data_IF_767751031011
#
_entry.id   IF_767751031011
#
_cell.length_a   1.000
_cell.length_b   1.000
_cell.length_c   1.000
_cell.angle_alpha   90.00
_cell.angle_beta   90.00
_cell.angle_gamma   90.00
#
_symmetry.space_group_name_H-M   'P 1'
#
loop_
_entity.id
_entity.type
_entity.pdbx_description
1 polymer ?
#
# COMPACT_ATOMS: atom_id res chain seq x y z
N UNK A 1 -0.54 53.23 8.48
CA UNK A 1 0.87 52.03 9.01
C UNK A 1 0.50 50.72 8.14
N UNK A 2 1.10 50.68 7.01
CA UNK A 2 1.13 49.28 5.97
C UNK A 2 1.77 48.28 6.60
N UNK A 3 1.77 47.51 6.89
CA UNK A 3 2.65 46.01 7.10
C UNK A 3 3.36 45.85 5.87
N UNK A 4 4.98 45.43 5.97
CA UNK A 4 5.74 45.17 4.58
C UNK A 4 5.41 43.23 4.24
N UNK A 5 4.91 43.06 2.83
CA UNK A 5 4.49 41.61 2.55
C UNK A 5 5.54 41.19 2.26
N UNK A 6 5.86 40.23 3.51
CA UNK A 6 7.23 39.61 3.61
C UNK A 6 7.65 38.86 2.10
N UNK A 7 8.68 38.47 1.81
CA UNK A 7 9.30 38.35 0.45
C UNK A 7 8.94 36.77 -0.09
N UNK A 8 7.75 36.69 -1.04
CA UNK A 8 7.53 35.67 -2.05
C UNK A 8 9.11 35.26 -2.60
N UNK A 9 9.80 33.93 -1.43
CA UNK A 9 10.88 33.44 -2.65
C UNK A 9 10.31 32.79 -3.91
N UNK A 10 10.43 33.37 -5.07
CA UNK A 10 10.30 32.63 -6.10
C UNK A 10 10.68 31.36 -6.02
N UNK A 11 9.86 30.34 -6.38
CA UNK A 11 10.15 29.45 -5.71
C UNK A 11 10.41 28.81 -7.46
N UNK A 12 11.10 28.57 -8.17
CA UNK A 12 11.42 28.44 -9.99
C UNK A 12 10.87 26.67 -10.06
N UNK A 13 9.98 26.90 -11.56
CA UNK A 13 9.22 25.82 -11.14
C UNK A 13 10.32 24.60 -11.90
N UNK A 14 9.83 23.31 -10.98
CA UNK A 14 10.41 22.42 -11.23
C UNK A 14 10.53 22.23 -12.79
N UNK A 15 11.71 21.67 -13.21
CA UNK A 15 11.60 21.50 -15.08
C UNK A 15 10.51 20.06 -15.16
N UNK A 16 10.45 20.12 -16.74
CA UNK A 16 9.36 18.81 -16.34
C UNK A 16 9.81 17.58 -16.39
N UNK A 17 9.58 16.63 -15.91
CA UNK A 17 9.56 15.40 -16.07
C UNK A 17 9.27 14.80 -17.41
N UNK A 18 10.30 14.46 -18.27
CA UNK A 18 10.17 13.79 -19.68
C UNK A 18 10.32 12.01 -19.91
N UNK A 19 8.95 11.90 -19.99
CA UNK A 19 8.41 10.52 -20.63
C UNK A 19 8.71 10.30 -22.06
N UNK A 20 9.67 9.21 -22.98
CA UNK A 20 10.03 8.94 -24.12
C UNK A 20 9.33 7.25 -24.08
N UNK A 21 8.82 6.91 -25.31
CA UNK A 21 8.52 5.82 -25.58
C UNK A 21 9.83 5.44 -26.24
N UNK A 22 10.78 3.85 -26.17
CA UNK A 22 11.69 3.92 -27.08
C UNK A 22 10.99 3.45 -28.44
N UNK A 23 11.30 3.72 -29.71
CA UNK A 23 10.32 3.99 -31.06
C UNK A 23 11.25 2.64 -31.51
N UNK A 24 12.32 2.22 -31.70
CA UNK A 24 13.62 1.76 -32.10
C UNK A 24 14.33 0.48 -31.23
N UNK A 25 15.07 -0.65 -32.02
CA UNK A 25 15.27 -1.40 -31.50
C UNK A 25 14.31 -3.02 -30.66
N UNK A 26 14.86 -3.71 -30.20
CA UNK A 26 14.55 -4.90 -29.37
C UNK A 26 13.12 -4.42 -28.27
N UNK A 27 13.30 -3.13 -27.79
CA UNK A 27 12.35 -2.63 -26.80
C UNK A 27 11.16 -1.61 -27.82
N UNK A 28 11.36 -1.37 -28.77
CA UNK A 28 10.40 -0.96 -29.57
C UNK A 28 8.81 -1.34 -29.49
N UNK A 29 7.57 -0.78 -29.57
CA UNK A 29 6.22 -1.36 -29.50
C UNK A 29 6.00 -2.34 -30.45
N UNK A 30 5.75 -3.85 -30.03
CA UNK A 30 5.83 -5.21 -30.89
C UNK A 30 4.63 -5.90 -30.22
N UNK A 31 4.34 -6.81 -30.70
CA UNK A 31 3.71 -7.93 -29.81
C UNK A 31 4.05 -8.28 -28.58
N UNK A 32 5.06 -8.16 -28.44
CA UNK A 32 5.78 -9.17 -27.10
C UNK A 32 6.02 -8.22 -26.04
N UNK A 33 5.65 -6.57 -26.53
CA UNK A 33 5.52 -5.31 -25.17
C UNK A 33 6.29 -4.25 -25.77
N UNK A 34 6.59 -3.56 -25.09
CA UNK A 34 7.44 -1.98 -25.33
C UNK A 34 7.85 -1.24 -24.10
N UNK A 35 8.73 -0.62 -24.49
CA UNK A 35 9.51 0.25 -23.36
C UNK A 35 9.83 2.19 -23.44
N UNK A 36 9.69 2.49 -22.26
CA UNK A 36 9.55 3.52 -21.63
C UNK A 36 10.49 4.17 -20.86
N UNK A 37 11.17 5.27 -21.20
CA UNK A 37 12.23 5.86 -20.23
C UNK A 37 11.09 7.03 -19.45
N UNK A 38 11.39 6.78 -18.05
CA UNK A 38 10.68 8.15 -17.77
C UNK A 38 12.24 8.98 -17.17
N UNK A 39 12.75 10.34 -17.19
CA UNK A 39 13.36 11.18 -16.45
C UNK A 39 12.64 11.90 -15.71
N UNK A 40 12.91 11.63 -14.12
CA UNK A 40 12.65 12.35 -13.06
C UNK A 40 13.69 13.00 -12.41
N UNK A 41 13.55 14.08 -11.62
CA UNK A 41 14.17 14.22 -10.54
C UNK A 41 13.99 12.84 -9.37
N UNK A 42 15.62 12.41 -8.47
CA UNK A 42 14.84 11.96 -7.04
C UNK A 42 14.56 12.59 -6.03
N UNK A 43 13.95 11.59 -5.78
CA UNK A 43 13.30 11.91 -3.80
C UNK A 43 14.38 12.72 -3.29
N UNK A 44 14.29 13.73 -2.84
CA UNK A 44 15.26 14.53 -2.19
C UNK A 44 16.45 15.10 -3.04
N UNK A 45 16.75 14.50 -3.97
CA UNK A 45 18.10 15.26 -5.13
C UNK A 45 17.30 16.59 -6.29
N UNK A 46 17.86 17.78 -5.58
CA UNK A 46 17.54 18.85 -6.43
C UNK A 46 18.30 19.12 -7.85
N UNK A 47 19.95 18.38 -7.65
CA UNK A 47 20.73 18.53 -9.10
C UNK A 47 20.57 16.84 -9.81
N UNK A 48 20.18 15.87 -9.49
CA UNK A 48 20.54 15.14 -10.44
C UNK A 48 19.06 14.66 -11.03
N UNK A 49 19.02 14.22 -12.61
CA UNK A 49 17.95 13.31 -13.07
C UNK A 49 18.28 12.18 -12.95
N UNK A 50 17.35 10.86 -12.31
CA UNK A 50 17.54 9.75 -12.45
C UNK A 50 16.76 9.14 -13.52
N UNK A 51 17.26 8.23 -14.44
CA UNK A 51 16.46 7.71 -15.71
C UNK A 51 15.83 6.10 -14.95
N UNK A 52 14.61 6.05 -15.22
CA UNK A 52 13.80 5.36 -14.57
C UNK A 52 12.86 4.14 -16.14
N UNK A 53 13.32 3.25 -16.46
CA UNK A 53 13.26 2.30 -17.66
C UNK A 53 11.91 1.29 -17.00
N UNK A 54 10.81 1.45 -17.87
CA UNK A 54 9.54 0.69 -17.64
C UNK A 54 9.72 -0.22 -18.88
N UNK A 55 9.72 -1.27 -18.86
CA UNK A 55 8.86 -2.52 -19.60
C UNK A 55 7.70 -3.02 -19.34
N UNK A 56 6.78 -2.86 -20.73
CA UNK A 56 5.69 -3.46 -20.55
C UNK A 56 5.75 -4.57 -21.17
N UNK A 57 5.20 -6.01 -20.85
CA UNK A 57 5.77 -7.39 -21.79
C UNK A 57 4.09 -7.75 -21.32
N UNK A 58 3.61 -8.70 -22.54
CA UNK A 58 2.78 -9.46 -22.49
C UNK A 58 3.11 -10.45 -22.10
N UNK A 59 1.73 -11.51 -21.60
CA UNK A 59 0.27 -10.98 -21.25
C UNK A 59 -0.21 -9.96 -20.07
N UNK A 60 1.07 -9.10 -19.47
CA UNK A 60 1.17 -8.42 -18.37
C UNK A 60 1.77 -8.19 -17.01
N UNK A 61 3.15 -8.15 -17.19
CA UNK A 61 4.40 -7.95 -16.53
C UNK A 61 5.02 -7.19 -16.69
N UNK A 62 5.73 -5.81 -16.43
CA UNK A 62 5.45 -4.70 -16.21
C UNK A 62 6.48 -4.48 -15.48
N UNK A 63 7.96 -4.56 -15.66
CA UNK A 63 9.46 -4.44 -15.37
C UNK A 63 10.10 -2.91 -14.86
N UNK A 64 10.30 -2.70 -13.97
CA UNK A 64 10.72 -1.14 -13.80
C UNK A 64 12.25 -1.83 -13.12
N UNK A 65 13.41 -0.69 -13.87
CA UNK A 65 14.40 -0.47 -13.55
C UNK A 65 14.67 0.87 -13.55
N UNK A 66 15.73 1.06 -12.28
CA UNK A 66 16.12 2.26 -11.75
C UNK A 66 17.17 2.13 -12.26
N UNK A 67 18.23 2.58 -12.72
CA UNK A 67 19.34 3.14 -13.07
C UNK A 67 20.13 4.73 -11.84
N UNK A 68 21.35 3.91 -11.48
CA UNK A 68 22.39 4.62 -10.81
C UNK A 68 22.77 5.70 -10.97
N UNK A 69 23.76 6.33 -10.10
CA UNK A 69 24.98 7.36 -10.50
C UNK A 69 25.15 6.92 -11.34
N UNK A 70 26.18 5.56 -12.11
CA UNK A 70 25.99 5.19 -13.62
C UNK A 70 24.90 4.72 -14.14
N UNK A 71 25.31 5.33 -15.60
CA UNK A 71 24.60 4.48 -16.60
C UNK A 71 24.45 3.20 -16.69
N UNK A 72 23.61 2.77 -16.84
CA UNK A 72 23.13 0.99 -16.79
C UNK A 72 23.74 0.38 -15.02
N UNK A 73 24.12 0.89 -14.33
CA UNK A 73 24.10 0.22 -12.62
C UNK A 73 22.89 0.23 -12.34
N UNK A 74 22.52 -0.88 -11.97
CA UNK A 74 20.88 -1.27 -11.24
C UNK A 74 20.99 -0.89 -9.78
N UNK A 75 20.07 0.22 -9.38
CA UNK A 75 20.19 0.53 -8.25
C UNK A 75 19.08 0.11 -7.33
N UNK A 76 17.82 -0.09 -8.27
CA UNK A 76 16.89 -0.56 -8.03
C UNK A 76 15.13 -1.38 -9.08
N UNK A 77 15.04 -2.61 -9.14
CA UNK A 77 14.56 -2.98 -9.77
C UNK A 77 12.80 -3.28 -8.96
N UNK A 78 11.88 -3.53 -9.73
CA UNK A 78 10.39 -4.04 -9.66
C UNK A 78 9.73 -4.98 -10.38
N UNK A 79 8.97 -6.13 -10.47
CA UNK A 79 8.64 -6.82 -11.29
C UNK A 79 6.88 -6.41 -10.84
N UNK A 80 6.10 -6.05 -11.61
CA UNK A 80 4.88 -6.38 -11.42
C UNK A 80 3.80 -7.57 -12.30
N UNK A 81 3.12 -8.53 -11.76
CA UNK A 81 2.49 -9.42 -12.92
C UNK A 81 0.97 -9.20 -12.80
N UNK A 82 0.30 -8.54 -13.32
CA UNK A 82 -1.36 -8.40 -13.46
C UNK A 82 -1.76 -9.66 -14.00
N UNK A 83 -2.63 -10.81 -13.38
CA UNK A 83 -3.25 -11.92 -13.93
C UNK A 83 -4.83 -11.81 -13.27
N UNK A 84 -5.41 -11.98 -14.66
CA UNK A 84 -6.67 -11.60 -14.90
C UNK A 84 -7.01 -13.36 -14.20
N UNK A 85 -8.27 -12.78 -12.98
CA UNK A 85 -9.19 -13.73 -12.66
C UNK A 85 -10.64 -13.98 -12.76
N UNK A 86 -10.80 -12.85 -13.66
CA UNK A 86 -12.34 -12.75 -14.09
C UNK A 86 -13.09 -11.51 -13.95
N UNK A 87 -13.69 -10.80 -14.86
CA UNK A 87 -14.38 -9.44 -15.17
C UNK A 87 -13.98 -8.23 -13.93
N UNK A 88 -13.43 -7.74 -13.92
CA UNK A 88 -13.42 -6.63 -12.72
C UNK A 88 -12.95 -7.02 -11.65
N UNK A 89 -11.75 -8.43 -11.91
CA UNK A 89 -11.08 -8.96 -10.98
C UNK A 89 -9.55 -9.03 -11.35
N UNK A 90 -8.18 -9.04 -10.41
CA UNK A 90 -6.91 -9.24 -10.97
C UNK A 90 -6.67 -9.24 -9.86
N UNK A 91 -5.34 -10.62 -9.90
CA UNK A 91 -4.27 -10.79 -8.57
C UNK A 91 -3.05 -10.06 -9.27
N UNK A 92 -2.09 -9.00 -8.27
CA UNK A 92 -1.62 -8.40 -8.54
C UNK A 92 -0.29 -9.15 -8.14
N UNK A 93 0.64 -9.28 -8.69
CA UNK A 93 1.76 -10.04 -7.71
C UNK A 93 3.31 -8.88 -7.67
N UNK A 94 3.60 -8.55 -6.62
CA UNK A 94 4.88 -7.59 -6.98
C UNK A 94 5.86 -7.92 -6.07
N UNK A 95 7.28 -8.21 -7.12
CA UNK A 95 8.53 -8.18 -6.41
C UNK A 95 9.18 -6.91 -6.54
N UNK A 96 10.05 -7.16 -5.46
CA UNK A 96 11.05 -5.54 -5.32
C UNK A 96 12.57 -6.48 -5.31
N UNK A 97 13.01 -6.01 -5.83
CA UNK A 97 14.50 -6.23 -5.40
C UNK A 97 15.71 -4.81 -5.37
N UNK A 98 16.27 -4.67 -4.43
CA UNK A 98 17.30 -3.79 -4.17
C UNK A 98 18.83 -3.90 -4.01
N UNK A 99 19.43 -3.22 -5.45
CA UNK A 99 20.90 -3.44 -5.36
C UNK A 99 21.45 -2.36 -4.71
N UNK A 100 22.80 -3.04 -3.93
CA UNK A 100 23.78 -1.59 -3.53
C UNK A 100 23.22 -0.68 -2.38
N UNK A 101 22.42 -1.86 -1.38
CA UNK A 101 22.00 -0.64 -0.33
C UNK A 101 23.08 -1.03 0.66
N UNK A 102 23.20 0.41 1.35
CA UNK A 102 24.30 0.26 2.34
C UNK A 102 23.88 -0.95 3.37
N UNK A 103 24.48 -1.52 4.36
CA UNK A 103 24.70 -2.94 5.05
C UNK A 103 23.98 -2.15 6.35
N UNK A 104 23.88 -1.24 6.72
CA UNK A 104 22.81 -0.52 7.78
C UNK A 104 21.26 -0.73 7.66
N UNK A 105 21.12 0.02 5.94
CA UNK A 105 19.68 0.07 5.69
C UNK A 105 19.36 -1.20 5.83
N UNK A 106 19.80 -2.52 5.20
CA UNK A 106 19.45 -3.57 4.82
C UNK A 106 19.25 -4.17 6.10
N UNK A 107 20.05 -4.11 7.19
CA UNK A 107 19.43 -4.35 8.43
C UNK A 107 18.57 -3.49 9.54
N UNK A 108 18.22 -2.26 9.32
CA UNK A 108 17.22 -1.60 9.63
C UNK A 108 16.00 -2.50 9.20
N UNK A 109 16.12 -2.88 7.31
CA UNK A 109 14.69 -3.35 6.62
C UNK A 109 14.52 -4.76 7.16
N UNK A 110 15.56 -5.49 7.42
CA UNK A 110 15.46 -6.63 7.85
C UNK A 110 14.72 -6.87 9.18
N UNK A 111 14.82 -5.72 10.44
CA UNK A 111 14.29 -5.63 11.39
C UNK A 111 12.63 -5.74 11.59
N UNK A 112 12.26 -5.20 10.42
CA UNK A 112 10.90 -5.24 10.44
C UNK A 112 10.19 -6.07 9.88
N UNK A 113 9.46 -6.60 10.61
CA UNK A 113 8.33 -8.19 10.68
C UNK A 113 7.40 -7.83 8.86
N UNK A 114 8.00 -9.25 8.28
CA UNK A 114 7.20 -8.73 7.30
C UNK A 114 5.78 -8.49 6.58
N UNK A 115 5.55 -8.65 7.46
CA UNK A 115 3.62 -8.53 7.47
C UNK A 115 3.58 -7.23 7.73
N UNK A 116 3.79 -5.81 8.25
CA UNK A 116 4.14 -4.48 8.00
C UNK A 116 4.73 -4.11 6.96
N UNK A 117 5.67 -4.99 6.43
CA UNK A 117 6.27 -4.33 5.17
C UNK A 117 5.41 -4.43 3.81
N UNK A 118 4.52 -5.90 4.14
CA UNK A 118 3.03 -6.00 3.13
C UNK A 118 2.33 -5.07 2.89
N UNK A 119 2.02 -5.02 4.58
CA UNK A 119 0.64 -3.93 4.88
C UNK A 119 1.20 -2.22 4.58
N UNK A 120 2.85 -1.65 4.66
CA UNK A 120 3.18 -0.63 3.79
C UNK A 120 3.33 -0.71 2.11
N UNK A 121 3.61 -1.91 1.83
CA UNK A 121 3.62 -2.27 0.62
C UNK A 121 2.11 -1.63 -0.49
N UNK A 122 1.22 -2.45 0.31
CA UNK A 122 -0.26 -1.97 -0.28
C UNK A 122 -0.85 -0.62 -0.26
N UNK A 123 -0.56 0.49 0.52
CA UNK A 123 -0.95 1.44 0.66
C UNK A 123 -0.91 2.40 -0.68
N UNK A 124 -0.24 1.90 -1.67
CA UNK A 124 -0.20 2.59 -2.92
C UNK A 124 -0.93 2.06 -3.73
N UNK A 125 -1.63 0.88 -3.38
CA UNK A 125 -2.46 0.10 -4.67
C UNK A 125 -4.12 0.83 -3.88
N UNK A 126 -4.38 0.89 -2.64
CA UNK A 126 -5.32 1.43 -1.96
C UNK A 126 -5.57 2.75 -2.09
N UNK A 127 -4.49 3.81 -2.36
CA UNK A 127 -4.66 4.82 -2.71
C UNK A 127 -5.60 5.08 -4.20
N UNK A 128 -5.00 4.37 -5.10
CA UNK A 128 -5.22 4.46 -6.74
C UNK A 128 -6.38 3.74 -6.79
N UNK A 129 -6.90 2.31 -6.05
CA UNK A 129 -7.72 1.74 -6.46
C UNK A 129 -9.35 2.06 -6.62
N UNK A 130 -9.31 3.71 -5.47
CA UNK A 130 -10.87 4.61 -6.04
C UNK A 130 -10.72 5.16 -7.01
N UNK A 131 -9.66 5.50 -8.07
CA UNK A 131 -9.41 5.87 -9.16
C UNK A 131 -9.50 4.79 -10.62
N UNK A 132 -9.17 3.73 -10.30
CA UNK A 132 -8.93 2.72 -10.96
C UNK A 132 -10.84 2.09 -11.18
N UNK A 133 -11.02 2.20 -10.22
CA UNK A 133 -12.69 1.68 -10.16
C UNK A 133 -13.66 2.48 -10.80
N UNK A 134 -13.07 4.03 -10.44
CA UNK A 134 -14.12 5.27 -10.80
C UNK A 134 -14.12 5.21 -12.63
N UNK A 135 -12.59 4.20 -12.89
CA UNK A 135 -12.42 5.20 -14.48
C UNK A 135 -13.35 3.54 -15.16
N UNK A 136 -12.98 2.09 -14.56
CA UNK A 136 -14.12 1.56 -15.36
C UNK A 136 -15.35 1.71 -15.19
N UNK A 137 -15.95 1.84 -13.77
CA UNK A 137 -17.19 2.15 -14.36
C UNK A 137 -17.49 3.27 -14.68
N UNK A 138 -17.08 4.10 -15.15
CA UNK A 138 -17.33 5.26 -16.14
C UNK A 138 -17.66 4.28 -17.67
N UNK A 139 -16.56 3.87 -17.99
CA UNK A 139 -16.65 3.24 -18.87
C UNK A 139 -17.57 2.15 -19.41
N UNK A 140 -17.82 1.17 -18.05
CA UNK A 140 -18.91 0.53 -18.28
C UNK A 140 -20.10 1.05 -18.71
N UNK A 141 -20.63 2.36 -18.03
CA UNK A 141 -21.72 3.08 -17.63
C UNK A 141 -22.15 3.24 -18.91
N UNK A 142 -20.83 4.50 -19.50
CA UNK A 142 -20.60 4.75 -20.92
C UNK A 142 -20.69 4.34 -22.14
N UNK A 143 -20.53 3.18 -21.94
CA UNK A 143 -20.21 2.75 -23.26
C UNK A 143 -19.11 3.28 -24.54
N UNK A 144 -18.38 3.94 -24.09
CA UNK A 144 -17.10 5.12 -24.77
C UNK A 144 -16.34 4.63 -24.98
N UNK A 145 -15.21 4.49 -25.70
CA UNK A 145 -14.10 4.39 -25.96
C UNK A 145 -12.95 5.11 -24.61
N UNK A 146 -11.86 4.53 -24.33
CA UNK A 146 -11.62 5.27 -23.06
C UNK A 146 -10.52 6.84 -24.21
N UNK A 147 -10.67 6.58 -25.52
CA UNK A 147 -10.10 7.51 -25.68
C UNK A 147 -11.28 8.50 -26.36
N UNK A 148 -12.76 8.35 -26.05
CA UNK A 148 -13.28 8.98 -25.84
C UNK A 148 -14.19 9.89 -24.65
N UNK A 149 -13.64 8.79 -23.60
CA UNK A 149 -13.94 9.36 -22.31
C UNK A 149 -12.36 10.46 -21.41
N UNK A 150 -11.44 10.12 -22.08
CA UNK A 150 -10.76 10.83 -21.25
C UNK A 150 -9.82 11.49 -22.28
N UNK A 151 -9.35 12.91 -21.77
CA UNK A 151 -8.25 13.57 -22.36
C UNK A 151 -6.75 13.56 -22.16
N UNK A 152 -5.96 12.81 -22.61
CA UNK A 152 -4.71 12.42 -22.06
C UNK A 152 -3.39 13.58 -22.74
N UNK A 153 -3.24 14.12 -21.12
CA UNK A 153 -2.01 15.21 -21.28
C UNK A 153 -0.65 14.70 -21.86
N UNK A 154 -0.35 15.07 -23.44
CA UNK A 154 0.80 14.94 -23.89
C UNK A 154 2.20 14.53 -23.57
N UNK A 155 2.45 15.16 -22.69
CA UNK A 155 3.63 15.27 -21.94
C UNK A 155 4.02 14.28 -20.92
N UNK A 156 2.63 14.08 -19.85
CA UNK A 156 2.69 13.22 -19.04
C UNK A 156 2.08 11.72 -19.11
N UNK A 157 1.32 11.45 -19.90
CA UNK A 157 0.17 10.12 -20.41
C UNK A 157 1.04 9.46 -21.51
N UNK A 158 1.96 9.71 -21.82
CA UNK A 158 2.63 9.02 -23.08
C UNK A 158 2.84 7.50 -22.46
N UNK A 159 3.21 7.06 -21.84
CA UNK A 159 3.24 5.72 -21.52
C UNK A 159 1.68 5.19 -21.28
N UNK A 160 0.55 5.58 -20.81
CA UNK A 160 -0.99 5.19 -20.38
C UNK A 160 -1.12 5.10 -21.83
N UNK A 161 -1.24 6.25 -22.92
CA UNK A 161 -1.90 6.07 -23.80
C UNK A 161 -1.37 4.98 -24.72
N UNK A 162 0.25 4.86 -24.70
CA UNK A 162 0.88 3.65 -25.53
C UNK A 162 0.62 2.47 -25.06
N UNK A 163 0.19 2.25 -23.69
CA UNK A 163 0.09 0.74 -22.99
C UNK A 163 -1.78 0.78 -23.71
N UNK A 164 -2.29 1.52 -23.83
CA UNK A 164 -3.94 1.13 -24.29
C UNK A 164 -3.57 0.80 -25.99
N UNK A 165 -3.23 1.59 -26.68
CA UNK A 165 -3.12 1.62 -27.73
C UNK A 165 -2.05 0.05 -28.35
N UNK A 166 -1.48 -0.62 -27.25
CA UNK A 166 -0.74 -1.90 -27.15
C UNK A 166 -1.33 -2.77 -27.65
N UNK A 167 -2.16 -2.60 -25.86
CA UNK A 167 -3.62 -3.37 -25.96
C UNK A 167 -4.75 -3.52 -27.07
N UNK A 168 -5.12 -2.48 -27.95
CA UNK A 168 -5.46 -2.57 -29.42
C UNK A 168 -5.11 -3.74 -29.91
N UNK A 169 -3.46 -3.57 -30.01
CA UNK A 169 -2.87 -4.70 -31.02
C UNK A 169 -2.63 -6.39 -30.56
N UNK A 170 -2.18 -6.10 -29.07
CA UNK A 170 -2.21 -7.43 -28.50
C UNK A 170 -3.41 -8.30 -27.86
N UNK A 171 -4.35 -7.18 -27.55
CA UNK A 171 -5.29 -7.70 -26.36
C UNK A 171 -6.40 -9.03 -26.64
N UNK A 172 -6.15 -9.02 -28.28
CA UNK A 172 -7.12 -9.93 -28.55
C UNK A 172 -7.06 -11.62 -28.09
N UNK A 173 -5.46 -11.82 -28.24
CA UNK A 173 -5.40 -12.78 -27.14
C UNK A 173 -5.63 -13.19 -25.71
N UNK A 174 -6.07 -12.04 -24.70
CA UNK A 174 -6.61 -12.03 -23.48
C UNK A 174 -8.11 -12.68 -23.72
N UNK A 175 -8.59 -12.73 -22.24
CA UNK A 175 -10.04 -12.85 -21.92
C UNK A 175 -10.92 -12.25 -22.21
N UNK A 176 -10.40 -10.75 -21.83
CA UNK A 176 -10.85 -9.41 -21.91
C UNK A 176 -10.13 -8.26 -21.97
N UNK A 177 -10.59 -7.61 -22.83
CA UNK A 177 -9.15 -6.18 -22.69
C UNK A 177 -10.43 -4.88 -22.60
N UNK A 178 -9.17 -4.33 -22.21
CA UNK A 178 -9.77 -2.20 -22.31
C UNK A 178 -8.64 -1.85 -22.99
N UNK A 179 -8.42 -1.62 -24.60
CA UNK A 179 -7.39 -1.01 -25.36
C UNK A 179 -7.57 1.08 -25.42
N UNK A 180 -7.37 1.18 -26.03
CA UNK A 180 -7.71 2.61 -26.38
C UNK A 180 -8.98 2.95 -27.03
N UNK A 181 -9.26 2.52 -28.44
CA UNK A 181 -10.16 2.58 -29.01
C UNK A 181 -10.68 1.37 -29.27
N UNK A 182 -10.10 0.31 -29.05
CA UNK A 182 -10.89 -1.44 -28.62
C UNK A 182 -11.02 -2.21 -27.51
N UNK A 183 -12.52 -2.88 -27.11
CA UNK A 183 -12.37 -3.21 -26.23
C UNK A 183 -12.78 -4.74 -26.52
N UNK A 184 -12.60 -5.81 -25.13
CA UNK A 184 -13.37 -7.30 -25.47
C UNK A 184 -13.73 -7.16 -24.43
N UNK A 185 -14.97 -7.49 -24.46
CA UNK A 185 -15.71 -8.11 -23.26
C UNK A 185 -15.75 -9.69 -23.02
N UNK A 186 -15.27 -10.02 -21.59
CA UNK A 186 -15.22 -10.99 -20.77
C UNK A 186 -16.56 -12.18 -21.92
N UNK A 187 -15.99 -13.45 -22.39
CA UNK A 187 -16.92 -14.73 -22.84
C UNK A 187 -17.42 -15.23 -21.32
N UNK A 188 -18.42 -15.11 -20.69
CA UNK A 188 -18.56 -15.92 -19.49
C UNK A 188 -17.95 -16.78 -18.52
N UNK A 189 -16.82 -15.46 -18.30
CA UNK A 189 -16.06 -15.88 -16.97
C UNK A 189 -16.40 -16.38 -15.42
N UNK A 190 -17.59 -17.04 -15.59
CA UNK A 190 -18.07 -16.93 -14.38
C UNK A 190 -18.44 -16.04 -13.43
N UNK A 191 -18.75 -14.92 -13.94
CA UNK A 191 -18.80 -13.95 -13.05
C UNK A 191 -19.96 -13.77 -11.74
N UNK A 192 -19.01 -13.72 -11.02
CA UNK A 192 -19.34 -13.10 -9.58
C UNK A 192 -20.39 -12.50 -10.04
N UNK A 193 -21.58 -12.55 -9.01
CA UNK A 193 -22.63 -11.53 -9.21
C UNK A 193 -21.56 -10.12 -8.68
N UNK A 194 -21.45 -10.14 -7.42
CA UNK A 194 -20.94 -8.91 -6.64
C UNK A 194 -19.80 -8.40 -7.39
N UNK A 195 -18.58 -8.69 -8.51
CA UNK A 195 -18.29 -7.62 -9.65
C UNK A 195 -19.19 -7.40 -10.31
N UNK A 196 -20.33 -7.17 -10.56
CA UNK A 196 -21.47 -6.51 -11.13
C UNK A 196 -21.76 -4.85 -10.65
N UNK A 197 -20.99 -4.93 -9.49
CA UNK A 197 -21.43 -4.08 -8.72
C UNK A 197 -20.48 -2.66 -8.88
N UNK A 198 -20.68 -1.83 -9.15
CA UNK A 198 -19.26 -0.83 -10.03
C UNK A 198 -18.62 0.03 -8.41
N UNK A 199 -19.76 -0.16 -7.41
CA UNK A 199 -18.97 0.56 -6.01
C UNK A 199 -18.55 -0.76 -5.01
N UNK A 200 -18.49 -1.84 -4.98
CA UNK A 200 -18.72 -2.47 -3.92
C UNK A 200 -16.44 -2.36 -3.71
N UNK A 201 -16.13 -2.71 -5.20
CA UNK A 201 -14.43 -3.09 -5.30
C UNK A 201 -13.87 -1.51 -4.51
N UNK A 202 -14.27 -0.99 -4.93
CA UNK A 202 -13.66 0.67 -4.44
C UNK A 202 -13.88 0.47 -2.71
N UNK A 203 -14.65 0.03 -2.29
CA UNK A 203 -14.59 0.00 -1.05
C UNK A 203 -14.48 -1.73 -0.12
N UNK A 204 -14.01 -2.00 -0.69
CA UNK A 204 -13.20 -3.44 -0.29
C UNK A 204 -11.83 -2.75 0.47
N UNK A 205 -12.13 -3.59 1.75
CA UNK A 205 -10.69 -3.45 3.05
C UNK A 205 -10.24 -4.15 2.39
N UNK A 206 -8.72 -3.78 2.93
CA UNK A 206 -7.20 -4.23 3.50
C UNK A 206 -7.29 -5.77 3.70
N UNK A 207 -8.00 -5.88 4.60
CA UNK A 207 -8.61 -7.24 4.99
C UNK A 207 -9.02 -8.30 3.63
N UNK A 208 -9.88 -7.75 3.25
CA UNK A 208 -10.17 -8.71 1.86
C UNK A 208 -9.23 -8.71 0.96
N UNK A 209 -8.71 -7.88 0.21
CA UNK A 209 -8.00 -7.26 -0.55
C UNK A 209 -6.43 -8.12 -0.45
N UNK A 210 -5.93 -8.13 0.72
CA UNK A 210 -4.38 -8.73 0.83
C UNK A 210 -4.51 -9.98 2.32
N UNK A 211 -4.75 -9.68 3.41
CA UNK A 211 -4.88 -10.37 4.56
C UNK A 211 -5.50 -11.73 4.80
N UNK A 212 -6.63 -11.73 4.00
CA UNK A 212 -7.65 -13.11 3.18
C UNK A 212 -6.03 -13.89 2.75
N UNK A 213 -5.78 -13.31 1.40
CA UNK A 213 -4.80 -13.98 0.76
C UNK A 213 -3.68 -14.51 1.06
N UNK A 214 -2.51 -13.54 1.92
CA UNK A 214 -1.25 -13.64 2.41
C UNK A 214 -1.63 -14.46 3.53
N UNK A 215 -0.72 -15.80 3.68
CA UNK A 215 -0.87 -16.64 5.21
C UNK A 215 -0.04 -15.79 5.84
N UNK A 216 1.01 -15.20 5.53
CA UNK A 216 1.87 -14.30 6.64
C UNK A 216 1.23 -13.28 7.40
N UNK A 217 0.37 -12.45 6.50
CA UNK A 217 -0.27 -10.96 7.60
C UNK A 217 -1.50 -12.16 8.00
N UNK A 218 -1.59 -13.17 7.47
CA UNK A 218 -3.14 -13.64 7.86
C UNK A 218 -2.57 -14.28 9.71
N UNK A 219 -1.64 -14.56 9.25
CA UNK A 219 -1.14 -15.42 10.41
C UNK A 219 -0.41 -14.14 11.81
N UNK A 220 -0.17 -13.03 11.44
CA UNK A 220 0.09 -11.75 12.12
C UNK A 220 -0.97 -11.08 13.10
N UNK A 221 -1.88 -11.38 12.41
CA UNK A 221 -3.40 -10.94 12.57
C UNK A 221 -3.90 -11.86 13.70
N UNK A 222 -3.73 -13.33 13.55
CA UNK A 222 -4.18 -13.88 14.50
C UNK A 222 -3.22 -14.06 16.06
N UNK A 223 -2.28 -13.72 15.97
CA UNK A 223 -1.11 -13.37 16.69
C UNK A 223 -1.27 -12.19 17.45
N UNK A 224 -1.82 -10.83 16.97
CA UNK A 224 -2.42 -9.76 17.19
C UNK A 224 -3.73 -9.94 18.12
N UNK A 225 -4.91 -10.39 17.78
CA UNK A 225 -5.56 -10.94 18.18
C UNK A 225 -5.34 -11.60 19.64
N UNK A 226 -4.59 -12.82 19.56
CA UNK A 226 -4.75 -13.10 20.54
C UNK A 226 -3.45 -12.49 21.57
N UNK A 227 -2.77 -11.74 21.21
CA UNK A 227 -2.17 -10.70 22.81
C UNK A 227 -2.68 -10.11 22.86
N UNK A 228 -3.67 -9.36 22.42
CA UNK A 228 -4.90 -8.30 22.83
C UNK A 228 -5.87 -9.15 23.78
N UNK A 229 -6.75 -10.25 23.33
CA UNK A 229 -7.12 -10.77 24.12
C UNK A 229 -6.68 -11.36 25.47
N UNK A 230 -5.63 -12.15 25.53
CA UNK A 230 -4.49 -12.38 26.69
C UNK A 230 -4.49 -11.60 27.43
N UNK A 231 -3.68 -9.99 26.69
CA UNK A 231 -3.25 -8.77 27.51
C UNK A 231 -4.66 -8.18 28.20
N UNK A 232 -6.06 -8.79 27.98
CA UNK A 232 -7.33 -7.97 28.57
C UNK A 232 -7.78 -8.76 29.09
N UNK A 233 -7.46 -10.11 29.29
CA UNK A 233 -7.98 -10.89 30.14
C UNK A 233 -6.96 -10.85 31.53
N UNK A 234 -5.48 -10.94 30.94
CA UNK A 234 -4.76 -10.87 32.43
C UNK A 234 -4.56 -9.14 32.85
N UNK A 235 -4.86 -8.57 32.11
CA UNK A 235 -5.17 -7.16 32.72
C UNK A 235 -6.27 -6.98 33.91
N UNK A 236 -7.53 -7.68 34.13
CA UNK A 236 -8.51 -7.95 34.17
C UNK A 236 -8.52 -9.01 35.52
N UNK A 237 -7.91 -9.94 35.21
CA UNK A 237 -7.03 -10.71 36.45
C UNK A 237 -6.59 -9.72 37.17
N UNK A 238 -5.27 -8.86 37.25
CA UNK A 238 -4.16 -8.25 37.82
C UNK A 238 -5.07 -7.64 38.29
N UNK A 239 -5.92 -6.12 38.22
CA UNK A 239 -6.79 -5.27 38.41
C UNK A 239 -7.79 -6.13 39.33
N UNK A 240 -8.40 -7.35 39.57
CA UNK A 240 -8.99 -7.86 40.64
C UNK A 240 -8.39 -8.22 41.57
N UNK A 241 -6.75 -8.96 41.22
CA UNK A 241 -6.15 -8.95 42.53
C UNK A 241 -5.99 -8.31 43.37
N UNK A 242 -5.42 -6.40 42.65
CA UNK A 242 -4.94 -5.62 43.19
C UNK A 242 -6.20 -5.00 44.56
N UNK A 243 -7.30 -5.24 43.91
CA UNK A 243 -8.30 -5.13 44.65
C UNK A 243 -8.52 -5.61 46.02
N UNK A 244 -8.60 -6.66 45.83
CA UNK A 244 -8.41 -7.74 46.68
C UNK A 244 -7.02 -7.92 47.63
N UNK A 245 -5.69 -7.68 47.48
CA UNK A 245 -4.82 -7.47 47.99
C UNK A 245 -5.22 -6.27 48.64
N UNK A 246 -5.50 -4.91 48.21
CA UNK A 246 -5.77 -3.93 49.23
C UNK A 246 -6.75 -3.90 50.29
N UNK A 247 -7.88 -4.52 50.24
CA UNK A 247 -8.90 -5.17 51.51
C UNK A 247 -8.08 -5.83 51.49
N UNK A 248 -7.53 -6.71 51.39
CA UNK A 248 -6.64 -7.94 52.66
C UNK A 248 -5.75 -7.04 53.56
N UNK A 249 -4.61 -6.22 52.67
CA UNK A 249 -4.21 -5.33 53.63
C UNK A 249 -4.50 -4.35 54.49
N UNK A 250 -5.39 -3.61 54.37
CA UNK A 250 -6.49 -2.66 55.22
C UNK A 250 -6.91 -3.14 56.14
N UNK A 251 -7.66 -4.79 56.17
CA UNK A 251 -7.83 -5.42 57.24
C UNK A 251 -6.95 -5.68 57.75
N UNK A 252 -5.60 -6.00 57.53
CA UNK A 252 -4.68 -6.24 58.59
C UNK A 252 -3.19 -5.18 59.02
N UNK A 253 -3.93 -4.25 58.18
CA UNK A 253 -3.55 -3.09 59.06
C UNK A 253 -4.49 -2.32 60.41
N UNK A 254 -5.82 -2.80 60.04
CA UNK A 254 -6.62 -2.19 61.00
C UNK A 254 -6.78 -3.35 62.47
N UNK A 255 -6.07 -4.47 62.09
CA UNK A 255 -6.21 -5.54 63.05
C UNK A 255 -4.64 -5.68 63.71
N UNK A 256 -3.78 -4.78 63.50
CA UNK A 256 -2.11 -4.83 64.09
C UNK A 256 -1.91 -3.43 63.78
N UNK A 257 -1.43 -2.79 65.16
CA UNK A 257 -1.42 -1.77 65.50
C UNK A 257 0.05 -1.50 65.21
N UNK A 258 0.70 -1.99 64.57
CA UNK A 258 2.10 -1.70 63.80
C UNK A 258 2.24 -1.48 62.47
N UNK A 259 3.30 -0.52 61.71
CA UNK A 259 3.40 -0.15 60.51
C UNK A 259 3.97 -1.12 59.75
N UNK A 260 2.82 -2.27 59.50
CA UNK A 260 3.36 -2.87 58.01
C UNK A 260 3.64 -2.48 56.96
N UNK A 261 4.65 -3.08 55.94
CA UNK A 261 4.88 -2.36 54.87
C UNK A 261 3.48 -2.09 53.82
N UNK A 262 2.73 -1.35 53.66
CA UNK A 262 1.74 -1.47 53.37
C UNK A 262 1.85 -1.53 51.84
N UNK A 263 1.35 -2.31 50.61
CA UNK A 263 0.93 -2.47 49.88
C UNK A 263 1.57 -2.38 48.33
N UNK A 264 3.16 -3.14 48.86
CA UNK A 264 3.94 -3.18 47.81
C UNK A 264 3.08 -4.23 46.55
N UNK A 265 2.94 -5.11 46.73
CA UNK A 265 2.05 -6.53 45.95
C UNK A 265 1.13 -5.98 45.28
N UNK A 266 -0.24 -5.08 46.24
CA UNK A 266 -1.03 -4.34 45.41
C UNK A 266 -0.49 -3.60 44.51
N UNK A 267 0.56 -2.83 44.26
CA UNK A 267 0.81 -1.80 43.49
C UNK A 267 1.65 -2.36 42.52
N UNK A 268 3.01 -3.56 42.68
CA UNK A 268 2.90 -4.62 41.45
C UNK A 268 1.91 -4.71 40.47
N UNK A 269 0.72 -5.32 41.28
CA UNK A 269 -0.47 -5.88 40.22
C UNK A 269 -1.02 -4.56 39.67
N UNK A 270 -1.47 -3.37 40.23
CA UNK A 270 -1.66 -2.97 39.44
C UNK A 270 -1.14 -2.05 38.76
N UNK A 271 0.01 -1.77 38.77
CA UNK A 271 1.12 -1.54 37.89
C UNK A 271 1.13 -2.25 36.01
N UNK A 272 1.11 -4.00 37.06
CA UNK A 272 1.62 -4.64 35.80
C UNK A 272 0.06 -5.20 34.95
N UNK A 273 -1.51 -4.32 36.02
CA UNK A 273 -2.61 -4.54 34.99
C UNK A 273 -2.45 -3.27 34.09
N UNK A 274 -2.04 -2.20 34.40
CA UNK A 274 -1.98 -0.82 33.23
C UNK A 274 -1.15 -1.11 32.23
N UNK A 275 0.09 -1.74 32.78
CA UNK A 275 0.85 -2.22 31.43
C UNK A 275 0.33 -3.23 30.59
N UNK A 276 -0.21 -4.25 31.15
CA UNK A 276 -0.73 -5.23 29.86
C UNK A 276 -2.02 -4.43 29.08
N UNK A 277 -2.55 -3.27 29.99
CA UNK A 277 -3.61 -2.81 29.19
C UNK A 277 -3.12 -1.80 28.12
N UNK A 278 -1.88 -1.13 28.72
CA UNK A 278 -1.18 -0.59 27.38
C UNK A 278 -0.93 -1.57 26.11
N UNK A 279 -0.24 -2.57 26.61
CA UNK A 279 0.15 -3.42 25.64
C UNK A 279 -1.58 -4.06 24.68
N UNK A 280 -2.82 -4.25 25.33
CA UNK A 280 -3.76 -4.45 24.81
C UNK A 280 -4.46 -3.55 23.84
N UNK A 281 -4.02 -2.39 24.46
CA UNK A 281 -4.75 -0.97 23.59
C UNK A 281 -3.61 -0.78 22.06
N UNK A 282 -2.18 -1.11 22.62
CA UNK A 282 -1.65 -1.27 21.29
C UNK A 282 -1.94 -2.35 20.18
N UNK A 283 -2.07 -3.49 20.97
CA UNK A 283 -2.78 -4.53 19.87
C UNK A 283 -3.83 -4.37 19.15
N UNK A 284 -4.61 -3.35 20.12
CA UNK A 284 -5.77 -2.99 19.10
C UNK A 284 -5.92 -2.50 18.00
N UNK A 285 -5.20 -0.90 18.36
CA UNK A 285 -4.39 -0.11 17.47
C UNK A 285 -3.39 -0.50 16.04
N UNK A 286 -2.82 -1.66 16.28
CA UNK A 286 -2.41 -2.76 15.17
C UNK A 286 -3.50 -3.15 14.63
N UNK A 287 -4.43 -4.04 15.24
CA UNK A 287 -4.93 -5.06 14.57
C UNK A 287 -6.05 -4.01 13.62
N UNK A 288 -6.68 -2.95 14.12
CA UNK A 288 -7.21 -1.88 13.22
C UNK A 288 -6.69 -1.86 12.00
N UNK A 289 -5.02 -1.69 11.76
CA UNK A 289 -4.46 -1.52 10.77
C UNK A 289 -4.43 -2.58 9.70
N UNK A 290 -4.98 -3.92 10.13
CA UNK A 290 -5.23 -4.94 9.16
C UNK A 290 -6.54 -4.72 7.88
N UNK A 291 -7.36 -3.98 8.67
CA UNK A 291 -8.90 -3.62 8.14
C UNK A 291 -8.55 -2.64 7.80
N UNK A 292 -8.24 -1.11 7.91
CA UNK A 292 -8.22 -0.11 7.74
C UNK A 292 -7.71 0.17 6.25
N UNK A 293 -8.01 0.88 5.23
CA UNK A 293 -7.95 1.38 3.93
C UNK A 293 -7.00 2.42 4.42
N UNK A 294 -6.28 2.94 3.64
CA UNK A 294 -5.30 4.06 3.80
C UNK A 294 -5.99 4.96 3.05
N UNK A 295 -6.26 5.87 3.63
CA UNK A 295 -6.82 6.96 3.20
C UNK A 295 -5.99 8.52 3.70
N UNK A 296 -5.71 9.08 2.01
CA UNK A 296 -4.74 9.97 2.28
C UNK A 296 -5.67 11.57 3.01
N UNK A 297 -4.73 12.42 3.80
CA UNK A 297 -5.43 13.14 4.25
C UNK A 297 -5.74 14.49 3.56
N UNK A 298 -7.35 14.94 3.57
CA UNK A 298 -7.55 15.72 2.40
C UNK A 298 -7.01 16.83 1.88
N UNK A 299 -6.50 17.30 3.24
CA UNK A 299 -5.45 18.80 2.67
C UNK A 299 -3.70 18.55 1.90
N UNK A 300 -3.80 17.57 1.11
CA UNK A 300 -2.92 16.96 0.44
C UNK A 300 -3.09 16.92 -1.18
N UNK A 301 -4.29 17.71 -1.47
CA UNK A 301 -5.16 16.94 -2.41
C UNK A 301 -5.01 18.63 -3.47
#
# INVERSE_FOLDING_TARGET
MTRPRAGATKKTPAPPTSMKIIEEGPDAPSSTGFSCIVKSRGFGSRKKMTSTRYRMQAPGVIRVRSEGKKEGEPLFGAALHCIPLGKGRSRLLFKTYAMNFPPMVGFIYGLKPKFLRHLNSCKILEQDMKLICAQEDHVARTGKTLSESFLPIKSSDVMVVELRKWLDRVGHGMPFFEGWQKSKEAADLNDHEDCRRPSHRAFESRYHRHVLICAETRRALATVKQVKKGGLALSALLAAASVLLSRAGAARAAAAAAAAPRGVGSLVAALGSLCLLGLATAANALEARFYTNFERHPSLG
#
